data_IF_087918810153
#
_entry.id   IF_087918810153
#
_cell.length_a   1.000
_cell.length_b   1.000
_cell.length_c   1.000
_cell.angle_alpha   90.00
_cell.angle_beta   90.00
_cell.angle_gamma   90.00
#
_symmetry.space_group_name_H-M   'P 1'
#
loop_
_entity.id
_entity.type
_entity.pdbx_description
1 polymer ?
#
# COMPACT_ATOMS: atom_id res chain seq x y z
N UNK A 1 -19.88 -69.47 -12.64
CA UNK A 1 -19.30 -68.49 -11.46
C UNK A 1 -18.11 -67.87 -11.81
N UNK A 2 -18.22 -66.67 -11.49
CA UNK A 2 -17.09 -65.49 -11.52
C UNK A 2 -17.25 -64.57 -12.08
N UNK A 3 -17.19 -63.88 -10.72
CA UNK A 3 -17.36 -62.25 -10.69
C UNK A 3 -16.07 -61.25 -10.74
N UNK A 4 -16.19 -60.52 -11.66
CA UNK A 4 -15.65 -59.23 -12.14
C UNK A 4 -15.12 -58.63 -10.65
N UNK A 5 -13.87 -57.76 -10.55
CA UNK A 5 -13.93 -57.09 -9.99
C UNK A 5 -14.37 -55.61 -9.87
N UNK A 6 -15.18 -54.98 -9.08
CA UNK A 6 -15.50 -53.79 -9.23
C UNK A 6 -14.26 -52.73 -9.19
N UNK A 7 -14.58 -52.28 -10.74
CA UNK A 7 -13.98 -51.16 -10.79
C UNK A 7 -13.82 -50.22 -9.65
N UNK A 8 -12.28 -49.82 -8.81
CA UNK A 8 -12.59 -48.51 -8.01
C UNK A 8 -12.15 -47.41 -8.59
N UNK A 9 -13.32 -46.51 -8.85
CA UNK A 9 -13.52 -45.06 -9.52
C UNK A 9 -12.80 -44.54 -8.40
N UNK A 10 -11.26 -43.92 -8.71
CA UNK A 10 -10.64 -43.43 -8.28
C UNK A 10 -11.15 -41.42 -8.51
N UNK A 11 -11.89 -40.88 -7.58
CA UNK A 11 -11.71 -39.72 -7.27
C UNK A 11 -10.97 -38.51 -7.61
N UNK A 12 -11.36 -37.82 -8.56
CA UNK A 12 -10.08 -36.96 -9.19
C UNK A 12 -9.78 -36.00 -7.93
N UNK A 13 -8.46 -35.96 -7.42
CA UNK A 13 -7.94 -34.73 -6.32
C UNK A 13 -8.61 -33.68 -7.03
N UNK A 14 -8.32 -32.93 -5.22
CA UNK A 14 -8.84 -31.69 -4.99
C UNK A 14 -8.28 -30.53 -5.82
N UNK A 15 -8.54 -29.67 -6.22
CA UNK A 15 -8.30 -28.68 -7.04
C UNK A 15 -6.96 -27.80 -5.94
N UNK A 16 -5.86 -27.46 -6.85
CA UNK A 16 -5.14 -26.50 -5.81
C UNK A 16 -5.71 -25.89 -5.52
N UNK A 17 -4.85 -25.45 -3.77
CA UNK A 17 -5.25 -24.26 -3.43
C UNK A 17 -5.56 -22.93 -4.20
N UNK A 18 -6.24 -21.80 -3.81
CA UNK A 18 -6.25 -20.48 -4.87
C UNK A 18 -4.62 -19.98 -4.31
N UNK A 19 -3.59 -19.16 -5.22
CA UNK A 19 -2.21 -18.55 -4.70
C UNK A 19 -2.69 -17.84 -4.14
N UNK A 20 -1.81 -17.68 -2.97
CA UNK A 20 -1.46 -17.61 -1.34
C UNK A 20 -1.45 -15.73 -2.48
N UNK A 21 -2.01 -14.36 -1.98
CA UNK A 21 -1.67 -13.26 -2.62
C UNK A 21 -0.39 -12.99 -2.07
N UNK A 22 0.87 -12.91 -2.99
CA UNK A 22 2.02 -12.54 -2.79
C UNK A 22 1.69 -10.62 -1.85
N UNK A 23 2.23 -10.71 -0.70
CA UNK A 23 2.51 -9.42 -0.46
C UNK A 23 2.95 -8.27 -1.19
N UNK A 24 2.38 -7.15 -1.15
CA UNK A 24 3.01 -6.07 -2.13
C UNK A 24 4.18 -5.75 -1.40
N UNK A 25 5.50 -6.08 -2.61
CA UNK A 25 6.73 -5.66 -1.87
C UNK A 25 7.04 -3.88 -2.69
N UNK A 26 6.86 -3.04 -1.69
CA UNK A 26 7.75 -1.26 -2.34
C UNK A 26 8.67 -1.33 -1.99
N UNK A 27 9.44 -0.74 -2.46
CA UNK A 27 10.99 0.28 -1.86
C UNK A 27 10.74 1.55 -1.64
N UNK A 28 11.61 1.13 0.32
CA UNK A 28 11.06 2.67 0.73
C UNK A 28 12.16 4.00 0.35
N UNK A 29 11.72 5.00 -0.50
CA UNK A 29 12.44 5.72 -0.80
C UNK A 29 13.47 7.00 0.08
N UNK A 30 12.04 7.13 0.86
CA UNK A 30 12.34 8.03 2.74
C UNK A 30 11.76 7.97 3.43
N UNK A 31 12.22 7.95 4.43
CA UNK A 31 11.47 7.63 5.99
C UNK A 31 11.99 9.34 6.70
N UNK A 32 11.53 10.24 7.03
CA UNK A 32 11.67 10.99 8.42
C UNK A 32 11.77 10.06 10.06
N UNK A 33 12.84 10.59 10.47
CA UNK A 33 13.77 10.19 11.68
C UNK A 33 11.92 10.49 12.74
N UNK A 34 12.13 9.42 13.62
CA UNK A 34 10.89 9.37 14.82
C UNK A 34 10.72 10.73 15.31
N UNK A 35 12.06 11.49 15.65
CA UNK A 35 12.20 12.89 16.68
C UNK A 35 11.29 13.82 15.63
N UNK A 36 11.25 13.89 14.13
CA UNK A 36 11.20 14.87 13.36
C UNK A 36 9.16 14.25 12.63
N UNK A 37 8.88 13.14 13.19
CA UNK A 37 7.17 12.94 13.09
C UNK A 37 6.45 13.50 14.24
N UNK A 38 5.59 14.14 13.98
CA UNK A 38 4.43 14.59 15.04
C UNK A 38 3.73 13.90 15.72
N UNK A 39 3.41 12.25 15.15
CA UNK A 39 2.70 10.86 15.85
C UNK A 39 3.40 9.72 14.93
N UNK A 40 3.45 8.42 15.39
CA UNK A 40 4.02 7.76 14.61
C UNK A 40 2.88 7.74 13.15
N UNK A 41 4.08 6.90 12.41
CA UNK A 41 3.65 6.85 10.75
C UNK A 41 2.78 5.74 10.70
N UNK A 42 1.81 5.81 9.77
CA UNK A 42 0.28 5.19 9.74
C UNK A 42 0.91 3.66 9.21
N UNK A 43 0.16 2.79 9.10
CA UNK A 43 0.79 1.34 9.21
C UNK A 43 0.11 1.19 7.23
N UNK A 44 0.63 0.42 6.47
CA UNK A 44 -0.10 0.40 5.11
C UNK A 44 -2.05 0.15 5.19
N UNK A 45 -1.96 -0.81 6.39
CA UNK A 45 -3.31 -1.11 6.88
C UNK A 45 -4.26 -0.25 7.06
N UNK A 46 -3.77 1.01 7.89
CA UNK A 46 -4.42 1.96 8.34
C UNK A 46 -4.66 3.22 7.29
N UNK A 47 -3.67 3.53 5.94
CA UNK A 47 -4.05 4.07 5.17
C UNK A 47 -4.88 3.34 4.01
N UNK A 48 -4.96 1.85 3.63
CA UNK A 48 -6.07 1.47 3.01
C UNK A 48 -7.57 1.23 3.58
N UNK A 49 -7.77 1.29 5.12
CA UNK A 49 -8.71 1.53 5.92
C UNK A 49 -9.28 2.86 6.12
N UNK A 50 -8.64 3.65 5.72
CA UNK A 50 -9.04 5.03 6.08
C UNK A 50 -10.17 5.36 4.80
N UNK A 51 -11.24 5.55 6.11
CA UNK A 51 -12.33 6.24 5.82
C UNK A 51 -12.58 7.91 5.08
N UNK A 52 -11.68 8.26 5.56
CA UNK A 52 -11.72 9.72 4.82
C UNK A 52 -10.88 9.85 3.39
N UNK A 53 -11.41 9.56 3.01
CA UNK A 53 -11.41 9.79 1.05
C UNK A 53 -11.41 11.37 0.57
N UNK A 54 -9.99 12.01 0.85
CA UNK A 54 -10.23 13.30 0.25
C UNK A 54 -10.07 13.42 -0.96
N UNK A 55 -9.36 12.72 -1.92
CA UNK A 55 -9.42 12.68 -3.48
C UNK A 55 -9.43 11.51 -4.39
N UNK A 56 -10.32 11.25 -5.17
CA UNK A 56 -9.91 10.22 -5.78
C UNK A 56 -9.94 10.68 -7.43
N UNK A 57 -8.52 10.49 -7.98
CA UNK A 57 -8.04 10.91 -9.57
C UNK A 57 -7.47 9.40 -10.49
N UNK A 58 -7.70 9.41 -11.42
CA UNK A 58 -6.26 9.09 -12.30
C UNK A 58 -5.65 7.66 -11.18
N UNK A 59 -6.21 6.82 -11.16
CA UNK A 59 -5.72 5.78 -9.87
C UNK A 59 -5.24 5.71 -8.60
N UNK A 60 -5.39 7.17 -8.57
CA UNK A 60 -4.28 7.72 -7.17
C UNK A 60 -5.79 8.23 -6.07
N UNK A 61 -5.53 7.57 -5.11
CA UNK A 61 -6.35 7.85 -3.55
C UNK A 61 -5.77 8.65 -3.35
N UNK A 62 -6.25 10.08 -2.54
CA UNK A 62 -5.74 10.59 -1.39
C UNK A 62 -6.51 10.71 -0.24
N UNK A 63 -5.66 10.26 1.29
CA UNK A 63 -6.44 9.84 2.55
C UNK A 63 -6.25 10.86 3.65
N UNK A 64 -6.62 11.11 4.35
CA UNK A 64 -6.57 12.24 5.78
C UNK A 64 -6.60 10.99 6.77
N UNK A 65 -5.23 11.08 7.60
CA UNK A 65 -5.39 10.37 8.46
C UNK A 65 -4.58 10.72 9.51
N UNK A 66 -5.81 10.50 10.60
CA UNK A 66 -5.57 11.07 11.85
C UNK A 66 -5.62 12.62 11.39
N UNK A 67 -5.05 13.50 12.57
CA UNK A 67 -5.50 14.97 12.46
C UNK A 67 -3.51 15.74 11.98
N UNK A 68 -2.80 14.43 11.63
CA UNK A 68 -1.56 14.66 11.35
C UNK A 68 -0.51 14.35 9.96
N UNK A 69 -1.66 13.58 9.44
CA UNK A 69 -0.91 13.17 8.15
C UNK A 69 -2.36 12.90 6.99
N UNK A 70 -1.65 13.38 5.61
CA UNK A 70 -2.33 12.99 4.61
C UNK A 70 -1.54 12.05 3.50
N UNK A 71 -1.96 10.93 3.12
CA UNK A 71 -1.39 9.84 2.02
C UNK A 71 -1.80 9.99 0.77
N UNK A 72 -0.75 9.50 0.36
CA UNK A 72 -1.65 9.18 -1.54
C UNK A 72 -1.24 7.86 -1.63
N UNK A 73 -1.76 7.35 -2.56
CA UNK A 73 -1.44 5.89 -2.59
C UNK A 73 -1.94 5.43 -3.90
N UNK A 74 -1.60 4.46 -5.11
CA UNK A 74 -2.02 4.30 -5.88
C UNK A 74 -0.91 4.20 -7.55
N UNK A 75 -1.12 3.46 -8.32
CA UNK A 75 -0.25 3.14 -9.56
C UNK A 75 -0.09 4.60 -9.97
N UNK A 76 -0.45 5.35 -9.80
CA UNK A 76 -0.19 7.02 -10.48
C UNK A 76 -0.11 8.25 -9.22
N UNK A 77 1.15 7.75 -7.90
CA UNK A 77 1.75 8.19 -6.97
C UNK A 77 3.06 8.14 -7.44
N UNK A 78 4.11 9.57 -8.23
CA UNK A 78 5.09 9.38 -8.28
C UNK A 78 5.90 10.12 -7.54
N UNK A 79 6.75 9.25 -7.19
CA UNK A 79 8.15 10.03 -5.90
C UNK A 79 8.55 11.38 -6.37
N UNK A 80 8.47 11.69 -7.65
CA UNK A 80 9.10 13.18 -8.25
C UNK A 80 8.24 14.11 -7.23
N UNK A 81 7.25 13.95 -6.73
CA UNK A 81 6.45 14.64 -5.98
C UNK A 81 7.32 15.42 -4.76
N UNK A 82 7.41 14.28 -4.12
CA UNK A 82 8.05 13.97 -2.91
C UNK A 82 9.34 14.79 -2.82
N UNK A 83 10.08 14.19 -3.91
CA UNK A 83 11.57 14.77 -4.28
C UNK A 83 11.58 16.40 -4.47
N UNK A 84 10.69 16.57 -5.26
CA UNK A 84 10.55 18.13 -4.94
C UNK A 84 9.60 19.35 -4.08
N UNK A 85 8.66 18.48 -3.23
CA UNK A 85 8.16 18.99 -2.13
C UNK A 85 9.49 19.40 -1.12
N UNK A 86 10.65 18.01 -0.63
CA UNK A 86 11.50 18.51 -0.15
C UNK A 86 12.67 19.28 -0.64
N UNK A 87 13.37 19.50 -1.93
CA UNK A 87 14.10 20.50 -2.37
C UNK A 87 13.40 22.13 -2.22
N UNK A 88 12.15 22.06 -2.64
CA UNK A 88 11.45 23.59 -2.25
C UNK A 88 11.07 23.68 -0.79
N UNK A 89 11.57 23.06 0.04
CA UNK A 89 11.26 23.20 1.57
C UNK A 89 13.05 23.19 1.88
N UNK A 90 13.81 23.03 1.64
CA UNK A 90 15.04 22.73 1.90
C UNK A 90 16.23 24.55 1.34
N UNK A 91 15.36 24.53 0.28
CA UNK A 91 16.25 25.45 -0.73
C UNK A 91 15.25 27.15 -0.87
N UNK A 92 14.07 26.91 -0.59
CA UNK A 92 13.26 27.76 -0.33
C UNK A 92 12.73 28.59 1.21
N UNK A 93 11.73 29.78 1.24
CA UNK A 93 10.76 29.99 2.14
C UNK A 93 9.42 29.85 1.73
N UNK A 94 9.38 29.02 0.54
CA UNK A 94 7.74 28.74 -0.12
C UNK A 94 7.20 28.33 1.42
N UNK A 95 6.21 27.73 2.09
CA UNK A 95 5.48 26.80 2.50
C UNK A 95 5.07 26.01 1.35
N UNK A 96 5.28 24.80 1.84
CA UNK A 96 5.03 23.38 1.08
C UNK A 96 4.89 22.42 2.22
N UNK A 97 4.14 21.40 2.11
CA UNK A 97 3.55 20.05 2.46
C UNK A 97 5.01 19.43 3.47
N UNK A 98 5.33 19.08 4.40
CA UNK A 98 6.47 18.36 4.52
C UNK A 98 6.35 16.76 4.07
N UNK A 99 7.21 16.11 3.37
CA UNK A 99 7.26 15.05 3.41
C UNK A 99 8.08 14.41 4.64
N UNK A 100 6.87 12.98 5.07
CA UNK A 100 7.47 12.45 6.29
C UNK A 100 7.51 10.62 5.48
N UNK A 101 7.20 10.07 5.07
CA UNK A 101 7.84 8.87 3.72
C UNK A 101 7.08 8.91 2.73
N UNK A 102 7.87 8.08 1.98
CA UNK A 102 7.64 7.70 0.67
C UNK A 102 7.99 6.54 0.29
#
# INVERSE_FOLDING_TARGET
MGDLPRSLSLSPPPPPPPPIPVPWSFEVLFEETSEGLPEPLPSLQDIENARNRIGDHNSKCIVALNDHYVAKLGVCVEPLEAENMRFVREHTTVHVPKVFAV
#
